data_IF_364430327702
#
_entry.id   IF_364430327702
#
_cell.length_a   1.000
_cell.length_b   1.000
_cell.length_c   1.000
_cell.angle_alpha   90.00
_cell.angle_beta   90.00
_cell.angle_gamma   90.00
#
_symmetry.space_group_name_H-M   'P 1'
#
loop_
_entity.id
_entity.type
_entity.pdbx_description
1 polymer ?
#
# COMPACT_ATOMS: atom_id res chain seq x y z
N UNK A 1 -8.76 14.02 -15.06
CA UNK A 1 -7.90 13.29 -15.40
C UNK A 1 -7.44 13.52 -16.88
N UNK A 2 -5.82 13.69 -16.80
CA UNK A 2 -5.59 14.17 -18.43
C UNK A 2 -5.35 13.08 -19.30
N UNK A 3 -5.39 13.56 -20.43
CA UNK A 3 -5.55 12.44 -21.59
C UNK A 3 -4.55 11.86 -21.97
N UNK A 4 -3.92 10.68 -21.83
CA UNK A 4 -2.08 10.61 -22.56
C UNK A 4 -2.77 9.18 -23.32
N UNK A 5 -1.61 9.36 -24.74
CA UNK A 5 -1.50 8.46 -25.44
C UNK A 5 -0.40 7.46 -24.86
N UNK A 6 -0.55 6.29 -24.63
CA UNK A 6 0.45 5.20 -24.59
C UNK A 6 -0.04 3.99 -25.62
N UNK A 7 1.22 3.32 -25.87
CA UNK A 7 0.83 1.94 -26.25
C UNK A 7 1.11 1.15 -24.85
N UNK A 8 0.04 -0.10 -25.65
CA UNK A 8 0.04 -0.86 -23.83
C UNK A 8 -0.09 -2.35 -24.72
N UNK A 9 0.29 -3.34 -23.96
CA UNK A 9 -0.10 -4.33 -24.09
C UNK A 9 -1.06 -4.94 -24.01
N UNK A 10 -1.81 -5.25 -24.78
CA UNK A 10 -3.31 -5.62 -25.04
C UNK A 10 -3.33 -7.23 -24.18
N UNK A 11 -2.45 -8.40 -24.50
CA UNK A 11 -2.57 -9.39 -23.27
C UNK A 11 -2.37 -8.90 -22.20
N UNK A 12 -1.15 -8.17 -21.80
CA UNK A 12 -1.18 -7.44 -20.20
C UNK A 12 -2.36 -7.37 -19.97
N UNK A 13 -3.09 -6.54 -20.61
CA UNK A 13 -4.30 -5.15 -19.98
C UNK A 13 -5.03 -6.26 -19.32
N UNK A 14 -5.53 -7.33 -20.67
CA UNK A 14 -6.50 -8.05 -20.50
C UNK A 14 -6.57 -9.14 -19.63
N UNK A 15 -5.00 -9.78 -19.12
CA UNK A 15 -4.59 -10.80 -17.80
C UNK A 15 -4.65 -9.74 -16.45
N UNK A 16 -4.79 -8.86 -16.38
CA UNK A 16 -4.67 -7.39 -15.40
C UNK A 16 -6.20 -7.03 -15.21
N UNK A 17 -6.98 -6.89 -16.06
CA UNK A 17 -8.22 -6.57 -16.25
C UNK A 17 -8.96 -8.18 -15.40
N UNK A 18 -8.56 -9.26 -15.98
CA UNK A 18 -9.14 -10.47 -15.13
C UNK A 18 -9.10 -10.50 -13.66
N UNK A 19 -7.83 -10.36 -13.67
CA UNK A 19 -7.24 -10.13 -12.09
C UNK A 19 -7.55 -9.23 -11.10
N UNK A 20 -8.27 -7.85 -11.83
CA UNK A 20 -8.84 -7.06 -11.27
C UNK A 20 -10.29 -6.89 -11.15
N UNK A 21 -10.93 -7.78 -12.00
CA UNK A 21 -12.66 -7.66 -12.25
C UNK A 21 -13.01 -6.36 -12.97
N UNK A 22 -11.99 -5.67 -13.65
CA UNK A 22 -12.29 -4.69 -14.46
C UNK A 22 -12.65 -4.63 -15.78
N UNK A 23 -13.67 -4.28 -16.41
CA UNK A 23 -14.35 -4.43 -17.65
C UNK A 23 -13.77 -3.14 -18.64
N UNK A 24 -12.99 -2.14 -18.50
CA UNK A 24 -12.49 -1.52 -19.46
C UNK A 24 -11.21 -1.00 -19.48
N UNK A 25 -10.52 -1.11 -20.39
CA UNK A 25 -8.99 -0.54 -20.14
C UNK A 25 -8.28 0.51 -19.50
N UNK A 26 -9.09 1.83 -19.40
CA UNK A 26 -9.22 2.50 -18.73
C UNK A 26 -9.01 2.50 -16.96
N UNK A 27 -10.20 1.63 -16.68
CA UNK A 27 -10.48 1.16 -15.06
C UNK A 27 -9.41 0.18 -15.05
N UNK A 28 -9.13 -0.78 -15.55
CA UNK A 28 -7.67 -1.69 -15.37
C UNK A 28 -6.69 -1.04 -14.92
N UNK A 29 -6.37 0.14 -15.86
CA UNK A 29 -4.88 0.96 -15.82
C UNK A 29 -5.10 1.70 -14.80
N UNK A 30 -5.73 2.26 -13.87
CA UNK A 30 -6.14 3.05 -13.13
C UNK A 30 -6.69 2.41 -11.89
N UNK A 31 -6.89 1.35 -11.64
CA UNK A 31 -7.19 0.35 -11.05
C UNK A 31 -5.39 -0.37 -10.72
N UNK A 32 -5.15 -0.36 -11.44
CA UNK A 32 -3.62 -1.32 -11.05
C UNK A 32 -2.78 -0.25 -10.55
N UNK A 33 -2.96 1.03 -11.26
CA UNK A 33 -1.72 2.21 -10.50
C UNK A 33 -1.76 2.31 -8.89
N UNK A 34 -3.43 2.37 -8.83
CA UNK A 34 -3.37 2.19 -7.03
C UNK A 34 -3.63 1.09 -6.70
N UNK A 35 -3.70 -0.26 -7.12
CA UNK A 35 -3.23 -1.38 -6.46
C UNK A 35 -1.66 -1.44 -6.07
N UNK A 36 -0.76 -1.17 -7.20
CA UNK A 36 0.89 -0.49 -6.78
C UNK A 36 1.04 0.10 -5.38
N UNK A 37 0.56 1.52 -5.42
CA UNK A 37 0.84 2.22 -4.29
C UNK A 37 0.61 1.59 -3.57
N UNK A 38 -0.49 1.01 -2.88
CA UNK A 38 -0.99 0.54 -2.25
C UNK A 38 0.13 -0.91 -1.83
N UNK A 39 0.17 -1.61 -2.67
CA UNK A 39 1.27 -2.49 -2.10
C UNK A 39 2.61 -1.80 -2.23
N UNK A 40 3.45 -1.30 -2.37
CA UNK A 40 4.33 -0.55 -2.00
C UNK A 40 4.20 0.21 -0.49
N UNK A 41 3.38 1.06 -0.48
CA UNK A 41 2.97 1.36 0.82
C UNK A 41 2.89 0.41 2.00
N UNK A 42 2.37 -1.00 1.84
CA UNK A 42 2.56 -2.13 3.01
C UNK A 42 3.78 -2.55 2.65
N UNK A 43 4.63 -2.75 1.77
CA UNK A 43 5.58 -2.95 2.11
C UNK A 43 6.79 -2.54 2.38
N UNK A 44 6.56 -0.61 2.31
CA UNK A 44 7.39 0.13 3.55
C UNK A 44 6.82 0.42 4.46
N UNK A 45 5.85 -0.55 5.22
CA UNK A 45 5.22 -0.24 6.40
C UNK A 45 6.29 -0.51 7.55
N UNK A 46 6.46 -2.39 7.26
CA UNK A 46 7.49 -2.71 7.90
C UNK A 46 8.80 -2.00 8.37
N UNK A 47 9.57 -1.48 7.73
CA UNK A 47 10.89 -0.94 7.50
C UNK A 47 10.27 0.46 8.13
N UNK A 48 9.39 1.22 8.22
CA UNK A 48 9.36 2.63 9.15
C UNK A 48 9.18 2.25 10.17
N UNK A 49 7.77 1.18 10.17
CA UNK A 49 8.21 0.96 11.86
C UNK A 49 9.41 0.18 12.61
N UNK A 50 10.53 -0.17 12.02
CA UNK A 50 11.63 -0.37 12.35
C UNK A 50 12.46 0.63 12.73
N UNK A 51 12.91 1.29 11.67
CA UNK A 51 13.37 3.16 11.88
C UNK A 51 12.64 3.48 12.87
N UNK A 52 11.09 4.00 13.06
CA UNK A 52 10.59 4.32 14.09
C UNK A 52 10.76 3.46 15.59
N UNK A 53 10.77 2.17 16.05
CA UNK A 53 11.30 1.58 17.21
C UNK A 53 12.95 1.98 17.29
N UNK A 54 13.87 2.12 16.14
CA UNK A 54 15.20 2.38 16.35
C UNK A 54 15.16 4.04 16.73
N UNK A 55 14.65 4.71 16.63
CA UNK A 55 14.48 6.34 16.98
C UNK A 55 13.52 6.47 18.51
N UNK A 56 13.49 5.15 19.14
CA UNK A 56 12.30 5.76 20.42
C UNK A 56 11.15 6.14 20.30
N UNK A 57 10.58 5.98 19.03
CA UNK A 57 9.26 6.46 19.43
C UNK A 57 8.24 5.78 20.25
N UNK A 58 8.76 4.19 20.27
CA UNK A 58 7.91 3.54 21.48
C UNK A 58 8.87 3.96 22.77
N UNK A 59 7.94 4.56 23.82
CA UNK A 59 8.39 4.35 25.40
C UNK A 59 7.81 3.12 25.84
N UNK A 60 8.97 2.20 25.58
CA UNK A 60 8.51 0.78 26.23
C UNK A 60 8.76 0.72 27.79
N UNK A 61 9.15 1.95 28.35
CA UNK A 61 8.98 1.98 30.03
C UNK A 61 7.55 2.46 30.94
N UNK A 62 6.86 2.96 29.92
CA UNK A 62 5.42 3.49 29.94
C UNK A 62 4.61 2.27 29.98
N UNK A 63 5.13 1.19 29.37
CA UNK A 63 4.22 0.37 29.22
C UNK A 63 4.64 -0.91 30.56
N UNK A 64 5.94 -0.73 31.21
CA UNK A 64 6.45 -1.35 32.42
C UNK A 64 5.66 -1.15 33.65
N UNK A 65 5.07 0.09 33.19
CA UNK A 65 4.40 0.57 34.97
C UNK A 65 2.86 0.48 34.98
N UNK A 66 3.12 -0.95 35.67
CA UNK A 66 1.64 -2.25 35.85
C UNK A 66 0.55 -1.39 37.34
N UNK A 67 1.57 0.00 37.32
CA UNK A 67 0.27 0.97 38.57
C UNK A 67 -0.82 1.23 37.70
N UNK A 68 -1.04 1.58 36.66
CA UNK A 68 -1.81 2.38 35.49
C UNK A 68 -3.00 1.41 34.74
N UNK A 69 -2.90 -0.18 35.25
CA UNK A 69 -3.34 -0.94 34.57
C UNK A 69 -4.61 -1.39 34.94
N UNK A 70 -5.39 -1.24 36.11
CA UNK A 70 -6.05 -1.42 36.63
C UNK A 70 -7.05 0.44 37.34
N UNK A 71 -7.40 0.98 36.58
CA UNK A 71 -8.98 2.23 36.97
C UNK A 71 -9.87 2.19 35.64
#
# INVERSE_FOLDING_TARGET
MTRTVIDLDDELVAAVAKALGTSSKKETVNTALREVLKNRRRALALPRLRAATTEGAFDLALFEDKRNYRR
#
